data_IF_164249859465
#
_entry.id   IF_164249859465
#
_cell.length_a   1.000
_cell.length_b   1.000
_cell.length_c   1.000
_cell.angle_alpha   90.00
_cell.angle_beta   90.00
_cell.angle_gamma   90.00
#
_symmetry.space_group_name_H-M   'P 1'
#
loop_
_entity.id
_entity.type
_entity.pdbx_description
1 polymer ?
#
# COMPACT_ATOMS: atom_id res chain seq x y z
N UNK A 1 -2.58 -1.50 2.65
CA UNK A 1 -1.90 -2.80 2.01
C UNK A 1 -1.80 -2.70 0.17
N UNK A 2 -0.77 -2.03 -0.22
CA UNK A 2 -1.01 -1.50 -1.54
C UNK A 2 -0.75 -2.92 -2.53
N UNK A 3 -1.41 -3.04 -3.78
CA UNK A 3 -1.41 -4.39 -4.98
C UNK A 3 0.38 -4.68 -4.86
N UNK A 4 0.30 -5.54 -5.27
CA UNK A 4 1.42 -6.03 -6.08
C UNK A 4 1.98 -5.38 -7.54
N UNK A 5 1.14 -5.13 -8.18
CA UNK A 5 0.68 -4.23 -9.21
C UNK A 5 1.08 -2.69 -9.38
N UNK A 6 0.93 -2.03 -9.00
CA UNK A 6 1.04 -1.01 -8.26
C UNK A 6 2.35 -0.60 -7.68
N UNK A 7 2.94 -1.67 -7.13
CA UNK A 7 4.21 -1.31 -6.21
C UNK A 7 5.53 -1.45 -7.74
N UNK A 8 5.01 -2.94 -8.32
CA UNK A 8 5.67 -3.10 -9.60
C UNK A 8 5.82 -1.64 -10.66
N UNK A 9 4.64 -1.51 -10.78
CA UNK A 9 4.41 -0.36 -11.83
C UNK A 9 5.47 1.28 -11.75
N UNK A 10 5.15 1.49 -9.86
CA UNK A 10 6.14 2.35 -9.49
C UNK A 10 7.74 2.12 -9.60
N UNK A 11 7.93 1.29 -8.92
CA UNK A 11 9.33 0.53 -9.23
C UNK A 11 9.57 1.27 -10.87
N UNK A 12 9.35 -0.12 -11.55
CA UNK A 12 9.64 0.05 -12.67
C UNK A 12 9.61 1.34 -13.26
N UNK A 13 8.76 2.42 -13.10
CA UNK A 13 9.00 3.66 -13.75
C UNK A 13 9.77 4.65 -12.93
N UNK A 14 10.16 4.45 -11.83
CA UNK A 14 11.60 5.25 -11.03
C UNK A 14 12.69 4.10 -11.75
N UNK A 15 12.97 2.83 -11.70
CA UNK A 15 13.93 2.43 -12.49
C UNK A 15 14.19 3.33 -14.17
N UNK A 16 13.01 3.36 -15.18
CA UNK A 16 13.37 3.63 -16.20
C UNK A 16 13.90 5.25 -16.14
N UNK A 17 13.39 6.31 -15.01
CA UNK A 17 13.73 8.05 -14.75
C UNK A 17 14.89 7.48 -14.46
N UNK A 18 15.22 7.13 -13.58
CA UNK A 18 16.59 6.94 -12.32
C UNK A 18 17.72 5.92 -12.48
N UNK A 19 17.54 5.05 -13.66
CA UNK A 19 17.93 3.49 -13.61
C UNK A 19 19.02 3.10 -12.62
N UNK A 20 18.52 3.28 -11.33
CA UNK A 20 18.49 2.76 -10.02
C UNK A 20 17.83 1.08 -10.02
N UNK A 21 18.23 -0.05 -9.44
CA UNK A 21 17.44 -1.33 -9.42
C UNK A 21 16.52 -1.01 -8.40
N UNK A 22 15.21 -1.60 -8.25
CA UNK A 22 14.50 -1.30 -6.60
C UNK A 22 14.28 -2.57 -6.38
N UNK A 23 13.69 -2.71 -5.15
CA UNK A 23 13.06 -4.26 -4.79
C UNK A 23 12.26 -3.67 -3.85
N UNK A 24 11.31 -4.14 -3.36
CA UNK A 24 10.47 -4.22 -1.94
C UNK A 24 10.10 -5.54 -1.55
N UNK A 25 10.31 -5.61 -0.33
CA UNK A 25 10.52 -6.76 0.44
C UNK A 25 9.65 -6.81 2.27
N UNK A 26 8.75 -7.26 2.39
CA UNK A 26 7.72 -7.36 3.29
C UNK A 26 8.68 -7.39 4.78
N UNK A 27 8.19 -7.42 6.01
CA UNK A 27 8.85 -7.79 6.73
C UNK A 27 9.09 -9.05 7.67
N UNK A 28 8.16 -10.11 6.59
CA UNK A 28 8.75 -11.32 6.60
C UNK A 28 9.49 -11.48 5.84
N UNK A 29 10.00 -10.88 4.89
CA UNK A 29 11.65 -11.64 3.92
C UNK A 29 11.00 -12.00 2.80
N UNK A 30 9.54 -12.00 2.10
CA UNK A 30 9.53 -12.19 1.18
C UNK A 30 9.07 -11.34 0.24
N UNK A 31 9.89 -11.43 -0.85
CA UNK A 31 10.06 -10.38 -2.01
C UNK A 31 8.81 -9.80 -2.52
N UNK A 32 7.84 -8.56 -2.62
CA UNK A 32 6.77 -8.48 -3.49
C UNK A 32 7.01 -7.86 -4.58
N UNK A 33 8.26 -7.30 -4.75
CA UNK A 33 8.46 -6.94 -5.99
C UNK A 33 9.97 -6.80 -6.16
N UNK A 34 10.29 -6.63 -8.01
CA UNK A 34 11.96 -6.44 -7.85
C UNK A 34 11.85 -5.59 -9.38
N UNK A 35 13.02 -5.48 -9.32
CA UNK A 35 13.15 -4.87 -10.86
C UNK A 35 14.45 -5.74 -11.55
N UNK A 36 15.05 -6.52 -10.76
CA UNK A 36 16.35 -7.36 -11.04
C UNK A 36 16.17 -8.26 -10.65
N UNK A 37 16.96 -9.81 -10.89
CA UNK A 37 16.51 -10.93 -11.09
C UNK A 37 17.46 -11.43 -9.57
N UNK A 38 17.96 -10.93 -8.86
CA UNK A 38 19.15 -11.53 -8.11
C UNK A 38 18.65 -11.04 -6.50
N UNK A 39 17.16 -10.55 -6.28
CA UNK A 39 16.73 -9.76 -4.97
C UNK A 39 17.50 -10.58 -3.59
N UNK A 40 16.95 -12.12 -4.07
CA UNK A 40 16.80 -13.34 -2.83
C UNK A 40 17.59 -13.12 -2.18
N UNK A 41 19.48 -12.69 -2.94
CA UNK A 41 20.21 -12.47 -1.65
C UNK A 41 20.23 -11.32 -0.78
N UNK A 42 19.06 -10.57 -1.01
CA UNK A 42 18.95 -9.05 -0.25
C UNK A 42 18.22 -9.87 1.59
N UNK A 43 17.48 -10.91 1.00
CA UNK A 43 16.49 -11.32 1.95
C UNK A 43 16.75 -11.73 3.39
N UNK A 44 18.02 -11.89 3.66
CA UNK A 44 18.65 -12.44 4.80
C UNK A 44 18.95 -10.91 5.62
N UNK A 45 19.90 -10.12 4.91
CA UNK A 45 20.04 -8.97 5.66
C UNK A 45 18.82 -7.73 5.41
N UNK A 46 17.70 -8.07 5.11
CA UNK A 46 16.27 -7.75 5.04
C UNK A 46 16.14 -7.77 6.16
N UNK A 47 15.72 -9.04 6.45
CA UNK A 47 14.94 -9.60 8.08
C UNK A 47 16.15 -8.74 9.18
N UNK A 48 17.71 -9.14 8.90
CA UNK A 48 18.38 -8.25 10.30
C UNK A 48 18.00 -6.71 10.09
N UNK A 49 18.21 -6.40 9.07
CA UNK A 49 17.64 -4.57 8.81
C UNK A 49 16.18 -4.66 9.56
N UNK A 50 15.08 -5.38 9.41
CA UNK A 50 14.16 -4.80 10.48
C UNK A 50 13.91 -4.94 11.99
N UNK A 51 14.93 -5.67 12.55
CA UNK A 51 15.76 -5.30 13.46
C UNK A 51 16.09 -4.50 14.20
N UNK A 52 16.87 -3.82 13.05
CA UNK A 52 18.10 -2.56 13.57
C UNK A 52 17.02 -1.15 14.08
N UNK A 53 17.05 -0.35 15.14
CA UNK A 53 17.21 0.75 15.00
C UNK A 53 17.33 1.93 13.83
N UNK A 54 17.98 1.48 13.24
CA UNK A 54 18.47 2.29 11.65
C UNK A 54 17.77 2.39 11.05
N UNK A 55 17.36 3.62 9.93
CA UNK A 55 16.17 4.23 9.11
C UNK A 55 16.73 3.81 8.07
N UNK A 56 17.99 3.87 7.34
CA UNK A 56 18.86 3.32 6.36
C UNK A 56 19.90 2.62 7.05
N UNK A 57 20.48 1.78 6.18
CA UNK A 57 21.55 0.53 5.82
C UNK A 57 22.22 -0.09 4.44
N UNK A 58 23.51 0.14 4.90
CA UNK A 58 24.08 -0.16 3.25
C UNK A 58 24.72 -1.57 3.61
N UNK A 59 24.16 -2.62 2.56
CA UNK A 59 24.69 -3.70 3.00
C UNK A 59 24.80 -4.25 1.48
N UNK A 60 26.11 -4.79 0.83
CA UNK A 60 26.72 -5.31 0.10
C UNK A 60 26.44 -4.78 -0.95
N UNK A 61 26.69 -3.41 -1.12
CA UNK A 61 26.57 -1.77 -1.89
C UNK A 61 25.20 -1.66 -2.43
N UNK A 62 24.11 -2.25 -1.73
CA UNK A 62 22.56 -2.32 -1.67
C UNK A 62 22.13 -1.44 -0.99
N UNK A 63 21.71 -0.14 -0.72
CA UNK A 63 20.42 0.35 0.14
C UNK A 63 19.69 0.22 0.31
N UNK A 64 19.23 -0.25 1.79
CA UNK A 64 18.11 -0.46 2.42
C UNK A 64 17.37 0.31 3.18
N UNK A 65 15.94 0.60 3.41
CA UNK A 65 15.20 2.20 3.96
C UNK A 65 14.16 0.96 4.32
N UNK A 66 13.60 2.31 5.35
CA UNK A 66 12.53 1.34 6.09
C UNK A 66 11.30 1.95 5.37
N UNK A 67 9.94 1.71 5.41
CA UNK A 67 8.70 2.39 4.78
C UNK A 67 7.94 2.25 5.88
N UNK A 68 7.07 2.92 6.66
CA UNK A 68 6.40 2.87 7.58
C UNK A 68 5.13 3.28 7.53
N UNK A 69 4.22 2.98 7.49
CA UNK A 69 2.55 3.02 7.61
C UNK A 69 2.06 2.86 9.69
N UNK A 70 2.06 4.37 9.57
CA UNK A 70 1.37 5.26 10.61
C UNK A 70 2.21 4.54 12.09
N UNK A 71 3.78 4.49 11.63
CA UNK A 71 4.56 4.38 13.02
C UNK A 71 4.96 2.76 12.70
N UNK A 72 4.17 1.96 11.89
CA UNK A 72 4.54 0.44 11.77
C UNK A 72 5.13 0.38 10.50
N UNK A 73 6.46 -0.21 10.93
CA UNK A 73 7.18 -0.96 9.75
C UNK A 73 6.65 -1.87 8.59
N UNK A 74 6.46 -1.36 7.47
CA UNK A 74 5.66 -2.44 6.46
C UNK A 74 6.25 -2.81 5.37
N UNK A 75 7.37 -2.24 4.80
CA UNK A 75 8.17 -2.35 3.38
C UNK A 75 9.56 -2.21 4.36
N UNK A 76 10.43 -2.92 3.92
CA UNK A 76 11.93 -2.01 3.64
C UNK A 76 11.92 -2.07 2.25
N UNK A 77 12.71 -1.35 1.31
CA UNK A 77 12.71 -0.71 -0.11
C UNK A 77 14.64 -0.90 -0.20
N UNK A 78 14.70 -1.87 -1.13
CA UNK A 78 15.83 -1.88 -1.33
C UNK A 78 16.18 -1.17 -2.73
N UNK A 79 17.60 -0.10 -2.67
CA UNK A 79 17.85 0.53 -3.97
C UNK A 79 19.37 0.25 -4.57
N UNK A 80 19.49 -0.92 -5.63
CA UNK A 80 20.55 -1.06 -6.18
C UNK A 80 21.48 -0.18 -7.10
N UNK A 81 22.48 -0.13 -7.12
CA UNK A 81 23.05 0.73 -8.12
C UNK A 81 24.33 1.04 -8.41
N UNK A 82 25.31 1.93 -9.32
CA UNK A 82 27.12 2.63 -9.36
C UNK A 82 26.82 3.70 -9.08
N UNK A 83 26.13 4.82 -8.71
CA UNK A 83 25.38 5.74 -9.36
C UNK A 83 25.94 6.13 -7.30
N UNK A 84 26.36 7.60 -7.49
CA UNK A 84 26.71 8.13 -5.83
C UNK A 84 24.78 8.56 -5.69
N UNK A 85 24.37 8.83 -6.45
CA UNK A 85 22.67 9.36 -6.18
C UNK A 85 21.61 7.97 -5.80
N UNK A 86 22.57 6.66 -6.15
CA UNK A 86 21.89 6.27 -5.16
C UNK A 86 20.51 5.98 -4.68
N UNK A 87 21.22 6.27 -2.75
CA UNK A 87 20.97 7.00 -1.64
C UNK A 87 19.60 7.97 -1.55
N UNK A 88 19.86 9.18 -2.67
CA UNK A 88 18.60 10.07 -2.96
C UNK A 88 17.60 9.27 -3.15
N UNK A 89 17.81 8.88 -4.38
CA UNK A 89 16.56 7.71 -5.32
C UNK A 89 16.27 6.78 -4.82
N UNK A 90 16.75 6.14 -3.43
CA UNK A 90 16.07 5.04 -2.85
C UNK A 90 15.27 6.04 -1.38
N UNK A 91 15.57 6.87 -1.25
CA UNK A 91 15.14 8.09 -0.44
C UNK A 91 13.80 8.31 -1.20
N UNK A 92 13.81 9.27 -2.23
CA UNK A 92 12.80 9.20 -3.01
C UNK A 92 11.76 8.08 -3.06
N UNK A 93 12.07 7.18 -3.85
CA UNK A 93 11.43 5.95 -3.23
C UNK A 93 10.50 5.75 -2.68
N UNK A 94 11.44 5.25 -1.90
CA UNK A 94 10.55 5.39 -0.05
C UNK A 94 9.29 6.05 0.34
N UNK A 95 10.23 7.36 0.03
CA UNK A 95 8.88 8.71 0.10
C UNK A 95 7.64 8.45 -0.79
N UNK A 96 7.94 8.11 -2.20
CA UNK A 96 6.79 7.74 -3.06
C UNK A 96 6.05 6.81 -2.16
N UNK A 97 6.54 5.67 -2.33
CA UNK A 97 5.63 3.65 -1.42
C UNK A 97 4.96 4.45 -0.22
N UNK A 98 5.96 5.39 0.99
CA UNK A 98 4.83 6.03 1.71
C UNK A 98 3.57 6.68 1.65
N UNK A 99 3.97 7.52 0.64
CA UNK A 99 2.75 8.20 0.32
C UNK A 99 1.98 7.57 -0.66
N UNK A 100 2.10 6.14 -1.21
CA UNK A 100 0.74 5.13 -1.61
C UNK A 100 0.46 4.75 -0.93
N UNK A 101 0.88 4.41 0.52
CA UNK A 101 0.26 3.62 1.66
C UNK A 101 -0.62 4.49 2.23
N UNK A 102 -0.56 6.03 2.19
CA UNK A 102 -1.46 6.81 3.04
C UNK A 102 -2.40 6.77 1.51
N UNK A 103 -2.53 7.18 0.66
CA UNK A 103 -3.45 7.47 -0.30
C UNK A 103 -4.18 6.55 -0.36
N UNK A 104 -3.44 5.14 -0.56
CA UNK A 104 -4.40 3.86 -0.23
C UNK A 104 -5.18 3.55 0.58
N UNK A 105 -4.69 4.03 1.99
CA UNK A 105 -5.13 3.60 3.28
C UNK A 105 -6.68 4.58 3.67
N UNK A 106 -6.24 6.26 3.11
CA UNK A 106 -7.24 6.84 2.98
C UNK A 106 -8.54 6.35 1.68
N UNK A 107 -7.96 5.77 0.58
CA UNK A 107 -8.97 5.40 -0.32
C UNK A 107 -10.04 4.45 -0.03
N UNK A 108 -9.64 3.38 1.18
CA UNK A 108 -9.86 1.77 1.57
C UNK A 108 -10.57 2.51 2.37
N UNK A 109 -10.61 3.47 3.21
CA UNK A 109 -11.52 3.88 4.17
C UNK A 109 -12.18 4.30 3.99
N UNK A 110 -12.47 5.93 2.93
CA UNK A 110 -13.58 6.07 2.66
C UNK A 110 -14.29 5.21 1.62
N UNK A 111 -14.10 4.37 0.90
CA UNK A 111 -14.85 2.68 0.11
C UNK A 111 -15.71 2.29 1.51
N UNK A 112 -14.85 1.59 2.32
CA UNK A 112 -15.52 1.39 3.62
C UNK A 112 -16.48 2.23 4.52
N UNK A 113 -16.19 3.59 4.53
CA UNK A 113 -17.28 4.13 4.85
C UNK A 113 -18.00 4.53 4.16
N UNK A 114 -18.67 3.90 2.63
CA UNK A 114 -19.26 4.20 1.97
C UNK A 114 -20.34 3.18 1.84
N UNK A 115 -19.49 1.81 1.56
CA UNK A 115 -20.02 0.73 2.17
C UNK A 115 -20.97 0.39 3.01
N UNK A 116 -20.11 0.84 4.46
CA UNK A 116 -21.24 1.10 5.69
C UNK A 116 -22.40 1.92 5.81
N UNK A 117 -22.21 3.45 5.06
CA UNK A 117 -23.46 3.97 4.89
C UNK A 117 -24.66 3.51 3.80
N UNK A 118 -24.17 2.88 2.80
CA UNK A 118 -25.11 1.61 1.93
C UNK A 118 -25.82 0.75 2.71
N UNK A 119 -24.86 -0.12 3.43
CA UNK A 119 -25.59 -0.90 4.44
C UNK A 119 -26.93 -0.71 5.08
N UNK A 120 -26.23 0.36 6.03
CA UNK A 120 -27.12 1.36 7.24
C UNK A 120 -28.55 1.27 6.37
N UNK A 121 -28.52 1.98 5.12
CA UNK A 121 -29.52 2.70 4.07
C UNK A 121 -30.96 1.32 3.71
N UNK A 122 -29.71 0.33 3.44
CA UNK A 122 -30.25 -0.67 3.55
C UNK A 122 -31.43 -1.38 4.13
N UNK A 123 -30.85 -1.71 5.66
CA UNK A 123 -30.98 -2.24 6.73
C UNK A 123 -32.52 -1.00 6.87
N UNK A 124 -32.38 0.51 7.50
CA UNK A 124 -33.89 1.21 7.59
C UNK A 124 -34.32 0.91 6.39
N UNK A 125 -34.12 0.85 5.05
CA UNK A 125 -35.08 0.35 4.49
C UNK A 125 -36.13 -0.81 4.32
N UNK A 126 -35.09 -1.74 4.76
CA UNK A 126 -35.97 -3.22 5.07
C UNK A 126 -36.95 -3.15 6.32
N UNK A 127 -36.49 -2.18 7.92
CA UNK A 127 -37.25 -2.15 8.24
C UNK A 127 -38.74 -1.45 7.98
N UNK A 128 -38.15 -0.72 6.85
CA UNK A 128 -39.54 0.41 6.75
C UNK A 128 -40.11 -0.72 5.90
N UNK A 129 -39.92 -1.09 5.14
CA UNK A 129 -40.70 -2.32 4.32
C UNK A 129 -41.45 -3.11 5.16
N UNK A 130 -40.82 -3.79 6.12
CA UNK A 130 -41.60 -4.64 7.41
C UNK A 130 -42.75 -4.37 8.25
N UNK A 131 -42.26 -2.90 8.17
CA UNK A 131 -43.27 -1.94 9.03
C UNK A 131 -44.49 -1.62 8.20
N UNK A 132 -44.35 -1.31 6.65
CA UNK A 132 -45.22 -0.70 5.72
C UNK A 132 -45.85 -2.14 5.43
N UNK A 133 -45.85 -3.41 5.11
CA UNK A 133 -46.44 -4.59 5.28
C UNK A 133 -47.64 -4.20 5.86
N UNK A 134 -47.60 -3.98 7.47
CA UNK A 134 -49.19 -4.15 8.02
C UNK A 134 -49.97 -2.79 7.64
N UNK A 135 -49.17 -1.99 6.80
CA UNK A 135 -49.94 -0.32 6.53
C UNK A 135 -50.05 -0.79 4.79
N UNK A 136 -50.18 -1.68 4.16
CA UNK A 136 -49.83 -1.57 2.86
C UNK A 136 -50.30 -0.58 2.03
N UNK A 137 -48.93 -0.01 2.51
CA UNK A 137 -49.29 1.46 1.86
C UNK A 137 -47.78 1.50 0.33
N UNK A 138 -48.11 1.44 -0.68
CA UNK A 138 -47.21 1.29 -1.80
C UNK A 138 -46.79 2.83 -2.20
N UNK A 139 -47.11 3.57 -1.83
CA UNK A 139 -47.03 4.85 -2.30
C UNK A 139 -45.20 5.13 -1.94
N UNK A 140 -44.51 4.40 -2.00
CA UNK A 140 -43.20 4.42 -1.70
C UNK A 140 -41.82 4.75 -2.55
N UNK A 141 -42.03 4.63 -4.38
CA UNK A 141 -41.04 4.70 -4.91
C UNK A 141 -40.33 6.23 -4.81
N UNK A 142 -40.99 6.90 -4.64
CA UNK A 142 -40.03 8.65 -4.54
C UNK A 142 -39.05 8.48 -4.36
N UNK A 143 -39.22 7.42 -3.21
CA UNK A 143 -37.41 7.87 -2.05
C UNK A 143 -36.58 6.42 -2.36
N UNK A 144 -37.01 6.40 -3.69
CA UNK A 144 -36.15 5.17 -3.72
C UNK A 144 -35.50 5.93 -4.75
N UNK A 145 -35.80 6.91 -5.55
CA UNK A 145 -34.97 7.29 -6.98
C UNK A 145 -34.23 8.65 -6.79
N UNK A 146 -33.36 8.45 -5.90
CA UNK A 146 -32.60 9.36 -5.65
C UNK A 146 -31.21 8.26 -5.76
#
# INVERSE_FOLDING_TARGET
MISNQILQNTIDGLKAITRTDLCVIDVEGKILVATFPDAEQFVTPAQTFVESPADSQVVNGCQFFKVFDDHQLEYILLAYGDSEDVYMIGKIAAFQIQNLLVAYKERFDKDNFIKNLILDNLLLVDIYNLSLIHISEPTRPLYISY
#
